data_IF_715068216841
#
_entry.id   IF_715068216841
#
_cell.length_a   1.000
_cell.length_b   1.000
_cell.length_c   1.000
_cell.angle_alpha   90.00
_cell.angle_beta   90.00
_cell.angle_gamma   90.00
#
_symmetry.space_group_name_H-M   'P 1'
#
loop_
_entity.id
_entity.type
_entity.pdbx_description
1 polymer ?
#
# COMPACT_ATOMS: atom_id res chain seq x y z
N UNK A 1 9.36 8.09 -33.72
CA UNK A 1 8.31 8.69 -33.10
C UNK A 1 6.84 8.80 -32.34
N UNK A 2 7.12 7.56 -31.57
CA UNK A 2 7.03 6.76 -30.61
C UNK A 2 6.86 7.61 -29.17
N UNK A 3 8.68 8.36 -29.11
CA UNK A 3 8.54 9.19 -27.82
C UNK A 3 7.75 10.01 -27.32
N UNK A 4 7.53 11.06 -28.50
CA UNK A 4 6.78 12.19 -28.61
C UNK A 4 5.39 12.34 -27.57
N UNK A 5 4.92 11.19 -27.93
CA UNK A 5 3.28 10.53 -27.65
C UNK A 5 3.65 10.10 -26.17
N UNK A 6 4.24 9.47 -25.97
CA UNK A 6 4.78 8.70 -24.38
C UNK A 6 4.75 9.67 -23.55
N UNK A 7 5.84 11.14 -23.81
CA UNK A 7 5.64 12.33 -22.86
C UNK A 7 4.31 13.15 -23.13
N UNK A 8 3.66 13.14 -23.66
CA UNK A 8 2.53 14.03 -24.28
C UNK A 8 1.16 12.88 -23.27
N UNK A 9 0.80 12.11 -23.53
CA UNK A 9 -0.49 11.47 -22.18
C UNK A 9 0.45 11.47 -20.99
N UNK A 10 1.26 11.79 -20.07
CA UNK A 10 1.75 11.95 -19.21
C UNK A 10 1.38 13.40 -18.61
N UNK A 11 1.81 14.28 -19.64
CA UNK A 11 1.74 15.74 -19.40
C UNK A 11 0.46 15.99 -19.13
N UNK A 12 -0.15 15.51 -20.21
CA UNK A 12 -1.77 15.33 -20.31
C UNK A 12 -2.93 15.21 -19.31
N UNK A 13 -2.18 13.90 -18.74
CA UNK A 13 -3.39 13.64 -17.75
C UNK A 13 -2.20 14.30 -16.10
N UNK A 14 -1.22 14.61 -15.51
CA UNK A 14 -0.86 15.24 -15.11
C UNK A 14 -1.38 17.05 -14.94
N UNK A 15 -1.62 17.89 -16.97
CA UNK A 15 -2.47 18.71 -16.62
C UNK A 15 -3.53 18.73 -15.77
N UNK A 16 -4.64 17.36 -16.40
CA UNK A 16 -6.09 17.37 -15.71
C UNK A 16 -6.21 17.47 -14.55
N UNK A 17 -4.95 16.34 -13.16
CA UNK A 17 -5.02 16.39 -12.16
C UNK A 17 -4.64 17.67 -11.75
N UNK A 18 -3.81 18.80 -12.25
CA UNK A 18 -3.41 20.43 -11.62
C UNK A 18 -4.93 21.32 -12.20
N UNK A 19 -5.84 20.66 -13.01
CA UNK A 19 -6.96 22.00 -13.47
C UNK A 19 -8.28 21.93 -12.74
N UNK A 20 -8.07 20.55 -11.94
CA UNK A 20 -9.51 20.15 -10.41
C UNK A 20 -9.13 20.83 -9.24
N UNK A 21 -9.68 21.80 -8.85
CA UNK A 21 -9.92 22.32 -7.41
C UNK A 21 -9.68 21.36 -6.36
N UNK A 22 -8.88 20.88 -6.24
CA UNK A 22 -9.45 19.40 -5.02
C UNK A 22 -8.68 19.80 -3.84
N UNK A 23 -9.22 19.83 -3.00
CA UNK A 23 -9.06 20.11 -1.13
C UNK A 23 -8.38 19.23 -0.99
N UNK A 24 -6.98 20.00 -0.77
CA UNK A 24 -5.59 19.21 0.73
C UNK A 24 -6.19 17.90 1.16
N UNK A 25 -5.35 17.00 1.01
CA UNK A 25 -4.39 16.68 -0.08
C UNK A 25 -4.95 15.53 -1.63
N UNK A 26 -5.92 15.99 -1.22
CA UNK A 26 -6.45 15.01 -2.51
C UNK A 26 -6.24 15.41 -4.07
N UNK A 27 -5.64 16.09 -4.30
CA UNK A 27 -4.89 16.43 -6.01
C UNK A 27 -3.35 15.42 -5.80
N UNK A 28 -3.09 15.80 -4.46
CA UNK A 28 -1.80 15.22 -4.28
C UNK A 28 -1.94 13.33 -4.36
N UNK A 29 -2.76 13.23 -3.71
CA UNK A 29 -2.87 11.79 -4.12
C UNK A 29 -3.05 11.04 -5.03
N UNK A 30 -3.54 12.06 -6.05
CA UNK A 30 -3.92 11.41 -7.23
C UNK A 30 -2.52 11.33 -8.34
N UNK A 31 -1.52 13.12 -7.92
CA UNK A 31 -0.45 13.21 -8.75
C UNK A 31 0.44 11.84 -7.92
N UNK A 32 0.49 11.58 -7.10
CA UNK A 32 1.46 10.48 -6.29
C UNK A 32 0.63 9.22 -7.02
N UNK A 33 -0.61 8.61 -7.01
CA UNK A 33 -1.29 7.70 -8.11
C UNK A 33 -0.35 7.31 -9.98
N UNK A 34 -0.14 8.58 -10.37
CA UNK A 34 0.22 8.79 -11.66
C UNK A 34 1.99 8.24 -11.51
N UNK A 35 2.14 8.98 -10.51
CA UNK A 35 3.92 9.05 -10.33
C UNK A 35 4.52 7.74 -10.10
N UNK A 36 3.88 7.77 -8.67
CA UNK A 36 4.67 6.61 -8.12
C UNK A 36 4.06 4.91 -8.31
N UNK A 37 2.99 5.00 -9.95
CA UNK A 37 2.65 3.77 -10.46
C UNK A 37 4.26 3.00 -11.08
N UNK A 38 3.89 1.81 -11.26
CA UNK A 38 4.62 1.06 -11.84
C UNK A 38 4.56 1.16 -13.30
N UNK A 39 4.07 1.43 -14.27
CA UNK A 39 4.01 2.00 -15.37
C UNK A 39 3.19 3.29 -15.18
N UNK A 40 3.87 4.28 -15.35
CA UNK A 40 3.19 5.97 -15.41
C UNK A 40 2.47 6.45 -16.50
N UNK A 41 3.25 5.80 -17.65
CA UNK A 41 2.50 6.27 -18.88
C UNK A 41 0.90 4.74 -19.04
N UNK A 42 1.10 4.06 -18.85
CA UNK A 42 -0.29 3.14 -18.72
C UNK A 42 -1.09 4.31 -17.70
N UNK A 43 -0.89 4.63 -16.77
CA UNK A 43 -1.70 4.88 -16.25
C UNK A 43 -1.81 6.19 -16.16
N UNK A 44 -1.78 7.51 -16.85
CA UNK A 44 -1.95 8.48 -17.74
C UNK A 44 -3.04 8.40 -18.37
N UNK A 45 -2.99 7.30 -19.46
CA UNK A 45 -4.15 6.77 -20.51
C UNK A 45 -5.11 5.90 -19.94
N UNK A 46 -5.20 5.00 -18.81
CA UNK A 46 -6.11 4.78 -17.50
C UNK A 46 -6.72 6.00 -17.26
N UNK A 47 -5.91 6.92 -16.61
CA UNK A 47 -7.29 8.14 -16.30
C UNK A 47 -7.48 9.19 -17.00
N UNK A 48 -6.94 9.15 -18.15
CA UNK A 48 -7.28 10.17 -19.65
C UNK A 48 -9.09 9.51 -19.93
N UNK A 49 -8.64 7.77 -19.73
CA UNK A 49 -9.32 7.54 -20.86
C UNK A 49 -10.76 7.25 -19.65
N UNK A 50 -10.50 7.16 -18.44
CA UNK A 50 -12.09 7.24 -17.42
C UNK A 50 -12.64 7.80 -17.13
N UNK A 51 -11.36 9.53 -17.25
CA UNK A 51 -12.03 10.74 -17.41
C UNK A 51 -13.22 11.28 -18.35
N UNK A 52 -12.19 10.54 -19.47
CA UNK A 52 -13.13 11.15 -20.97
C UNK A 52 -14.84 10.07 -21.26
N UNK A 53 -14.61 9.07 -20.24
CA UNK A 53 -15.89 8.35 -20.57
C UNK A 53 -16.87 8.89 -20.04
N UNK A 54 -17.16 9.53 -18.11
CA UNK A 54 -17.60 9.87 -17.37
C UNK A 54 -18.23 11.75 -17.22
N UNK A 55 -16.73 12.52 -18.10
CA UNK A 55 -16.92 13.33 -17.75
C UNK A 55 -15.80 13.81 -16.58
N UNK A 56 -14.83 15.18 -17.43
CA UNK A 56 -13.54 15.00 -16.98
C UNK A 56 -13.72 15.19 -15.30
N UNK A 57 -14.46 16.27 -14.63
CA UNK A 57 -14.80 16.50 -13.28
C UNK A 57 -15.36 14.87 -12.55
N UNK A 58 -16.44 13.90 -13.11
CA UNK A 58 -16.95 13.16 -12.35
C UNK A 58 -16.02 12.11 -12.53
N UNK A 59 -15.34 11.44 -13.58
CA UNK A 59 -14.44 10.41 -13.62
C UNK A 59 -13.48 10.70 -12.46
N UNK A 60 -12.82 11.35 -12.73
CA UNK A 60 -11.68 12.04 -11.81
C UNK A 60 -12.32 12.02 -10.12
N UNK A 61 -13.52 12.37 -9.78
CA UNK A 61 -13.61 12.59 -8.56
C UNK A 61 -14.22 10.91 -8.05
N UNK A 62 -14.86 9.89 -9.03
CA UNK A 62 -14.63 8.72 -8.68
C UNK A 62 -13.28 7.87 -8.58
N UNK A 63 -12.32 8.40 -9.48
CA UNK A 63 -10.61 7.70 -9.52
C UNK A 63 -10.40 7.74 -8.03
N UNK A 64 -10.39 9.36 -7.78
CA UNK A 64 -10.22 9.57 -6.07
C UNK A 64 -10.61 8.86 -4.80
N UNK A 65 -12.38 8.72 -4.89
CA UNK A 65 -12.81 8.42 -4.10
C UNK A 65 -12.29 6.31 -4.01
N UNK A 66 -12.53 5.94 -5.60
CA UNK A 66 -11.51 4.50 -5.47
C UNK A 66 -10.41 4.49 -4.67
N UNK A 67 -9.50 5.34 -5.28
CA UNK A 67 -8.20 5.29 -4.81
C UNK A 67 -8.10 5.12 -2.87
N UNK A 68 -8.69 6.70 -2.24
CA UNK A 68 -8.77 6.15 -1.13
C UNK A 68 -9.54 5.07 -0.41
N UNK A 69 -10.79 4.58 -1.16
CA UNK A 69 -11.12 3.33 -0.75
C UNK A 69 -9.78 2.40 -0.68
N UNK A 70 -9.46 2.50 -1.73
CA UNK A 70 -7.80 1.13 -1.96
C UNK A 70 -7.03 1.43 -1.07
N UNK A 71 -6.69 2.51 -0.86
CA UNK A 71 -5.58 2.69 0.27
C UNK A 71 -5.94 2.54 1.54
N UNK A 72 -7.46 2.68 1.92
CA UNK A 72 -7.79 2.46 3.03
C UNK A 72 -7.54 1.39 3.91
N UNK A 73 -7.88 -0.05 3.09
CA UNK A 73 -7.81 -1.06 2.86
C UNK A 73 -6.36 -1.81 3.71
N UNK A 74 -5.13 -1.00 3.25
CA UNK A 74 -3.67 -1.45 3.24
C UNK A 74 -3.28 -0.33 4.73
N UNK A 75 -4.03 0.30 4.39
CA UNK A 75 -4.12 1.30 6.13
C UNK A 75 -4.49 0.58 7.49
N UNK A 76 -3.18 0.16 7.89
CA UNK A 76 -4.28 0.06 9.61
C UNK A 76 -5.11 0.18 10.33
N UNK A 77 -5.91 0.34 10.42
CA UNK A 77 -7.02 1.15 11.42
C UNK A 77 -7.12 -0.06 12.94
N UNK A 78 -6.69 0.59 13.84
CA UNK A 78 -5.96 -0.22 15.12
C UNK A 78 -7.16 -1.11 15.60
N UNK A 79 -8.57 -0.50 15.29
CA UNK A 79 -9.71 -0.86 15.77
C UNK A 79 -10.48 -1.86 15.65
N UNK A 80 -9.77 -1.91 13.97
CA UNK A 80 -10.96 -3.34 13.28
C UNK A 80 -9.99 -4.70 12.92
N UNK A 81 -8.49 -4.40 12.84
CA UNK A 81 -7.39 -5.28 12.42
C UNK A 81 -6.98 -5.99 13.26
N UNK A 82 -6.69 -5.95 14.56
CA UNK A 82 -6.27 -6.30 16.13
C UNK A 82 -6.64 -8.11 16.10
N UNK A 83 -5.77 -9.01 15.95
CA UNK A 83 -6.65 -10.34 16.00
C UNK A 83 -6.86 -10.52 17.82
N UNK A 84 -8.09 -10.10 17.75
CA UNK A 84 -8.46 -10.96 19.36
C UNK A 84 -8.55 -11.86 19.63
N UNK A 85 -8.05 -13.23 19.09
CA UNK A 85 -7.68 -14.55 19.40
C UNK A 85 -6.46 -14.40 20.08
N UNK A 86 -6.30 -14.68 21.75
CA UNK A 86 -5.35 -14.97 22.52
C UNK A 86 -4.82 -15.68 22.52
N UNK A 87 -4.94 -17.46 21.40
CA UNK A 87 -4.54 -17.69 21.18
C UNK A 87 -3.56 -18.19 19.78
N UNK A 88 -4.05 -16.80 18.83
CA UNK A 88 -3.01 -16.35 18.16
C UNK A 88 -1.99 -15.05 18.69
N UNK A 89 -2.46 -14.58 19.47
CA UNK A 89 -1.51 -13.29 19.93
C UNK A 89 -0.68 -14.29 20.81
N UNK A 90 -0.61 -15.02 21.59
CA UNK A 90 0.03 -16.16 22.25
C UNK A 90 1.30 -16.68 21.01
N UNK A 91 1.11 -16.98 19.95
CA UNK A 91 1.75 -17.84 19.12
C UNK A 91 2.21 -16.88 19.05
N UNK A 92 2.12 -15.68 18.36
CA UNK A 92 2.61 -14.54 17.64
C UNK A 92 4.02 -14.07 18.30
N UNK A 93 3.53 -13.89 19.80
CA UNK A 93 4.44 -13.31 20.69
C UNK A 93 5.94 -14.30 20.64
N UNK A 94 5.34 -15.52 20.83
CA UNK A 94 6.00 -16.36 21.37
C UNK A 94 6.89 -16.87 19.87
N UNK A 95 6.85 -16.93 18.78
CA UNK A 95 7.46 -16.39 17.50
C UNK A 95 7.82 -15.32 17.32
N UNK A 96 7.87 -14.06 17.83
CA UNK A 96 8.66 -13.34 18.19
C UNK A 96 9.94 -12.77 18.99
N UNK A 97 9.70 -13.70 19.84
CA UNK A 97 9.81 -13.68 21.19
C UNK A 97 9.64 -12.40 21.82
N UNK A 98 8.81 -12.25 22.18
CA UNK A 98 8.26 -10.84 22.80
C UNK A 98 8.84 -9.67 22.33
N UNK A 99 9.20 -9.94 21.36
CA UNK A 99 10.01 -8.19 21.18
C UNK A 99 9.15 -7.55 19.63
N UNK A 100 9.02 -6.32 19.42
CA UNK A 100 8.71 -6.12 18.08
C UNK A 100 10.02 -6.09 16.93
N UNK A 101 9.10 -6.76 15.90
CA UNK A 101 10.05 -7.05 14.61
C UNK A 101 10.79 -6.07 14.24
N UNK A 102 10.20 -4.67 14.25
CA UNK A 102 10.91 -3.76 13.24
C UNK A 102 11.90 -3.20 14.40
N UNK A 103 11.88 -3.07 15.41
CA UNK A 103 12.69 -2.24 16.51
C UNK A 103 13.94 -3.19 17.37
N UNK A 104 13.25 -4.76 17.51
CA UNK A 104 13.85 -5.90 18.36
C UNK A 104 13.88 -5.18 19.89
N UNK A 105 12.77 -4.70 20.45
CA UNK A 105 12.19 -3.83 21.50
C UNK A 105 11.03 -4.71 22.41
N UNK A 106 11.60 -4.75 23.43
CA UNK A 106 10.40 -5.55 24.44
C UNK A 106 9.16 -4.86 24.25
N UNK A 107 8.02 -5.48 25.13
CA UNK A 107 7.22 -4.53 26.00
C UNK A 107 7.27 -3.77 26.70
N UNK A 108 7.01 -2.57 26.53
CA UNK A 108 6.94 -1.21 27.40
C UNK A 108 5.99 -0.69 27.76
N UNK A 109 5.35 -0.31 28.92
CA UNK A 109 4.15 0.79 29.53
C UNK A 109 3.75 1.39 28.75
N UNK A 110 4.63 2.30 28.23
CA UNK A 110 4.19 3.88 27.25
C UNK A 110 4.18 3.18 25.39
N UNK A 111 4.84 2.25 25.57
CA UNK A 111 4.74 1.77 24.08
C UNK A 111 4.36 0.23 24.23
N UNK A 112 3.46 -0.14 23.88
CA UNK A 112 2.81 -1.27 24.20
C UNK A 112 3.44 -2.12 22.42
N UNK A 113 3.18 -3.48 23.08
CA UNK A 113 3.36 -4.86 21.56
C UNK A 113 2.10 -4.58 21.24
N UNK A 114 1.77 -4.14 20.01
CA UNK A 114 0.54 -5.14 19.50
C UNK A 114 0.73 -5.45 18.34
N UNK A 115 -0.46 -6.57 18.17
CA UNK A 115 -0.10 -7.28 16.50
C UNK A 115 -0.98 -6.58 15.31
N UNK A 116 -0.37 -6.66 14.42
CA UNK A 116 -0.73 -6.04 13.35
C UNK A 116 -0.83 -6.82 12.38
N UNK A 117 -1.78 -6.54 11.36
CA UNK A 117 -1.65 -7.41 9.88
C UNK A 117 -0.64 -6.83 8.99
N UNK A 118 -0.10 -7.53 8.26
CA UNK A 118 1.19 -7.24 7.22
C UNK A 118 0.45 -7.08 6.15
N UNK A 119 -0.59 -7.57 5.66
CA UNK A 119 -1.70 -7.95 4.25
C UNK A 119 -3.18 -7.58 4.96
N UNK A 120 -3.65 -6.98 4.27
CA UNK A 120 -5.51 -6.86 4.51
C UNK A 120 -6.20 -8.46 5.04
N UNK A 121 -6.55 -8.45 6.18
CA UNK A 121 -7.11 -10.10 6.91
C UNK A 121 -8.11 -10.66 6.13
N UNK A 122 -8.97 -9.67 6.36
CA UNK A 122 -10.83 -10.15 5.52
C UNK A 122 -10.92 -9.98 4.07
N UNK A 123 -10.55 -11.44 4.01
CA UNK A 123 -9.77 -11.77 2.23
C UNK A 123 -10.15 -11.09 1.09
N UNK A 124 -9.42 -10.28 0.96
CA UNK A 124 -9.42 -8.91 -0.35
C UNK A 124 -10.44 -9.16 -1.34
N UNK A 125 -11.85 -8.84 -0.84
CA UNK A 125 -12.60 -8.58 -1.83
C UNK A 125 -13.17 -7.58 -1.74
N UNK A 126 -11.93 -7.11 -3.26
CA UNK A 126 -11.92 -5.67 -3.74
C UNK A 126 -12.82 -6.15 -5.15
N UNK A 127 -13.60 -4.94 -4.99
CA UNK A 127 -14.48 -4.70 -6.14
C UNK A 127 -13.63 -5.32 -7.44
N UNK A 128 -14.42 -5.80 -8.73
CA UNK A 128 -13.77 -5.56 -9.92
C UNK A 128 -12.62 -4.30 -10.29
N UNK A 129 -13.57 -3.11 -9.87
CA UNK A 129 -12.36 -1.89 -10.13
C UNK A 129 -11.69 -1.37 -9.63
N UNK A 130 -11.69 -1.74 -8.07
CA UNK A 130 -10.34 -1.47 -7.09
C UNK A 130 -9.30 -2.49 -7.43
N UNK A 131 -9.65 -3.63 -8.32
CA UNK A 131 -8.64 -4.90 -8.37
C UNK A 131 -8.05 -4.41 -9.62
N UNK A 132 -8.81 -3.84 -10.78
CA UNK A 132 -8.26 -3.24 -11.84
C UNK A 132 -7.39 -2.03 -11.58
N UNK A 133 -8.12 -0.95 -10.40
CA UNK A 133 -7.18 0.08 -9.91
C UNK A 133 -5.53 -0.33 -9.30
N UNK A 134 -6.05 -1.16 -8.41
CA UNK A 134 -4.87 -1.69 -7.72
C UNK A 134 -3.37 -2.36 -8.47
N UNK A 135 -4.16 -3.14 -9.81
CA UNK A 135 -3.17 -3.57 -10.98
C UNK A 135 -2.70 -2.62 -11.50
N UNK A 136 -3.31 -1.52 -12.41
CA UNK A 136 -2.50 -0.50 -12.75
C UNK A 136 -1.74 -0.01 -11.90
N UNK A 137 -1.40 0.53 -10.17
CA UNK A 137 -0.55 0.74 -9.30
C UNK A 137 0.77 0.25 -9.73
N UNK A 138 0.13 -1.06 -9.40
CA UNK A 138 1.24 -2.24 -8.51
C UNK A 138 1.93 -2.95 -9.68
N UNK A 139 1.23 -2.90 -10.90
CA UNK A 139 1.28 -4.13 -12.15
C UNK A 139 0.90 -5.63 -11.61
N UNK A 140 0.13 -6.08 -12.75
CA UNK A 140 -0.54 -7.19 -12.39
C UNK A 140 0.15 -8.24 -12.35
N UNK A 141 1.33 -8.75 -12.43
CA UNK A 141 2.24 -9.89 -11.79
C UNK A 141 2.54 -9.55 -10.32
N UNK A 142 2.42 -8.04 -10.25
CA UNK A 142 2.60 -8.07 -8.03
C UNK A 142 1.19 -8.26 -7.58
N UNK A 143 0.31 -8.13 -8.29
CA UNK A 143 -1.03 -8.14 -8.06
C UNK A 143 -1.44 -9.95 -7.58
N UNK A 144 -1.01 -10.18 -8.77
CA UNK A 144 -1.23 -11.63 -8.86
C UNK A 144 -0.75 -13.05 -7.63
N UNK A 145 0.19 -11.95 -7.34
CA UNK A 145 1.25 -12.75 -6.28
C UNK A 145 0.72 -12.38 -4.84
N UNK A 146 0.23 -10.66 -5.29
CA UNK A 146 -0.43 -10.30 -3.57
C UNK A 146 -1.43 -10.93 -2.98
N UNK A 147 -2.62 -11.59 -4.13
CA UNK A 147 -3.58 -12.07 -3.51
C UNK A 147 -3.17 -13.60 -3.26
N UNK A 148 -2.37 -13.90 -3.83
CA UNK A 148 -2.43 -15.84 -4.04
C UNK A 148 -1.58 -15.84 -2.78
N UNK A 149 -0.68 -14.60 -2.03
CA UNK A 149 0.07 -14.53 -0.73
C UNK A 149 -1.20 -14.29 0.17
N UNK A 150 -2.23 -13.53 0.08
CA UNK A 150 -3.33 -13.13 0.83
C UNK A 150 -4.24 -14.07 1.24
N UNK A 151 -4.14 -14.76 0.10
CA UNK A 151 -5.40 -16.29 0.38
C UNK A 151 -4.13 -17.52 0.84
N UNK A 152 -3.03 -17.18 1.17
CA UNK A 152 -2.21 -18.11 1.35
C UNK A 152 -1.75 -18.33 3.20
N UNK A 153 -1.92 -17.00 3.54
CA UNK A 153 -1.06 -16.93 4.95
C UNK A 153 -1.73 -17.31 5.86
N UNK A 154 -1.50 -17.95 7.16
CA UNK A 154 -1.84 -18.03 7.93
C UNK A 154 -2.32 -16.60 8.73
N UNK A 155 -3.21 -16.79 10.26
CA UNK A 155 -3.24 -15.54 10.94
C UNK A 155 -1.57 -15.28 11.25
N UNK A 156 -1.24 -16.40 11.85
CA UNK A 156 0.06 -16.35 12.95
C UNK A 156 1.24 -15.72 11.47
N UNK A 157 1.02 -16.11 9.97
CA UNK A 157 2.24 -15.59 9.50
C UNK A 157 1.83 -14.23 8.38
N UNK A 158 0.62 -13.68 8.78
CA UNK A 158 0.26 -12.61 8.22
C UNK A 158 0.43 -11.42 9.34
N UNK A 159 0.46 -11.44 10.29
CA UNK A 159 0.90 -10.28 11.45
C UNK A 159 2.06 -10.48 12.08
N UNK A 160 2.68 -9.25 12.23
CA UNK A 160 3.81 -8.51 13.02
C UNK A 160 3.55 -8.16 14.44
N UNK A 161 3.88 -8.51 15.33
CA UNK A 161 4.26 -8.42 16.96
C UNK A 161 4.62 -6.55 16.57
N UNK A 162 4.78 -5.92 16.93
CA UNK A 162 5.27 -4.42 17.04
C UNK A 162 4.80 -3.28 17.84
N UNK A 163 5.65 -2.73 18.04
CA UNK A 163 5.41 -1.34 18.78
C UNK A 163 4.45 -0.67 18.87
N UNK A 164 3.42 0.06 19.95
CA UNK A 164 2.44 0.55 19.18
C UNK A 164 2.85 1.97 18.91
N UNK A 165 3.72 2.37 19.06
CA UNK A 165 4.41 3.80 18.59
C UNK A 165 4.79 3.57 16.95
N UNK A 166 5.18 2.18 16.58
CA UNK A 166 6.24 1.76 15.51
C UNK A 166 4.42 1.31 14.45
N UNK A 167 3.77 0.49 14.96
CA UNK A 167 2.15 0.85 14.45
C UNK A 167 1.91 2.05 13.62
N UNK A 168 1.33 3.09 14.29
CA UNK A 168 0.95 4.28 14.01
C UNK A 168 2.13 4.77 13.10
N UNK A 169 3.46 4.88 13.45
CA UNK A 169 4.58 5.42 12.20
C UNK A 169 4.24 4.55 11.01
N UNK A 170 3.68 3.19 10.55
CA UNK A 170 3.73 2.33 9.97
C UNK A 170 2.02 2.80 9.17
N UNK A 171 1.14 3.31 10.12
CA UNK A 171 -0.41 3.40 9.21
C UNK A 171 -0.25 4.98 8.83
N UNK A 172 1.34 5.97 9.33
CA UNK A 172 1.33 7.56 8.81
C UNK A 172 2.48 6.87 7.62
N UNK A 173 2.13 6.18 6.87
CA UNK A 173 3.50 6.31 5.85
C UNK A 173 5.02 6.39 6.18
N UNK A 174 5.68 6.41 7.22
CA UNK A 174 7.07 6.52 7.65
C UNK A 174 7.70 5.43 7.23
N UNK A 175 6.60 3.82 6.81
CA UNK A 175 7.49 2.74 6.91
C UNK A 175 7.39 2.67 4.92
N UNK A 176 8.06 2.03 4.44
CA UNK A 176 8.02 1.64 2.59
C UNK A 176 8.13 -0.11 2.85
N UNK A 177 7.19 -1.42 2.73
CA UNK A 177 7.25 -2.31 2.55
C UNK A 177 7.26 -2.87 1.06
N UNK A 178 8.84 -2.94 1.16
CA UNK A 178 9.29 -3.61 -0.20
C UNK A 178 8.83 -5.25 0.39
N UNK A 179 8.43 -5.39 -1.63
CA UNK A 179 7.95 -7.33 -1.73
C UNK A 179 9.08 -7.26 -2.51
N UNK A 180 10.36 -7.90 -1.94
CA UNK A 180 10.85 -8.90 -2.97
C UNK A 180 10.99 -10.02 -3.27
N UNK A 181 10.88 -9.95 -4.77
CA UNK A 181 10.23 -11.08 -5.50
C UNK A 181 11.72 -12.24 -5.31
N UNK A 182 11.76 -13.08 -3.95
CA UNK A 182 12.81 -13.59 -3.66
C UNK A 182 12.59 -15.07 -3.47
N UNK A 183 12.56 -16.05 -4.67
CA UNK A 183 12.74 -16.98 -4.61
C UNK A 183 14.31 -17.47 -3.14
N UNK A 184 13.79 -16.88 -2.21
CA UNK A 184 14.72 -18.19 -0.95
C UNK A 184 13.86 -18.62 0.04
N UNK A 185 14.00 -20.07 0.15
CA UNK A 185 13.63 -20.77 1.19
C UNK A 185 13.73 -19.86 2.73
N UNK A 186 13.42 -19.22 3.21
CA UNK A 186 13.25 -18.61 4.47
C UNK A 186 11.83 -18.70 5.14
N UNK A 187 11.75 -19.49 6.30
CA UNK A 187 10.07 -19.40 7.13
C UNK A 187 9.54 -18.37 7.40
N UNK A 188 10.46 -17.36 7.29
CA UNK A 188 10.01 -15.95 7.41
C UNK A 188 9.51 -15.35 6.40
N UNK A 189 8.37 -14.20 5.70
CA UNK A 189 7.80 -13.33 4.87
C UNK A 189 9.12 -12.56 5.33
N UNK A 190 9.96 -12.74 3.90
CA UNK A 190 11.30 -11.72 3.79
C UNK A 190 10.61 -10.22 3.15
N UNK A 191 10.00 -9.48 3.98
CA UNK A 191 9.34 -8.32 4.28
C UNK A 191 10.51 -7.22 4.58
N UNK A 192 11.75 -6.97 3.41
CA UNK A 192 12.68 -6.17 4.42
C UNK A 192 12.03 -4.77 4.47
N UNK A 193 12.35 -4.12 5.15
CA UNK A 193 12.14 -2.89 5.82
C UNK A 193 13.14 -1.61 6.07
N UNK A 194 13.26 -0.85 4.79
CA UNK A 194 14.39 0.02 4.81
C UNK A 194 13.91 0.98 5.64
N UNK A 195 14.95 1.81 6.69
CA UNK A 195 15.07 3.33 7.11
C UNK A 195 15.50 3.48 6.09
N UNK A 196 15.13 4.71 5.69
CA UNK A 196 15.65 5.92 4.74
C UNK A 196 16.10 6.82 5.11
N UNK A 197 18.00 6.35 5.00
CA UNK A 197 18.98 7.74 4.96
C UNK A 197 19.39 7.54 3.58
N UNK A 198 19.63 8.38 2.87
CA UNK A 198 20.26 9.05 1.24
C UNK A 198 21.13 7.70 0.68
N UNK A 199 20.34 6.97 -0.28
CA UNK A 199 20.64 6.43 -1.68
C UNK A 199 19.67 5.72 -2.43
N UNK A 200 19.57 5.98 -3.34
CA UNK A 200 18.06 5.18 -4.72
C UNK A 200 18.98 3.49 -5.12
N UNK A 201 17.92 2.91 -4.88
CA UNK A 201 17.27 2.48 -5.88
C UNK A 201 15.70 2.32 -5.96
N UNK A 202 14.66 3.12 -6.48
CA UNK A 202 13.31 2.99 -7.32
C UNK A 202 12.62 1.88 -6.74
N UNK A 203 10.96 2.00 -6.36
CA UNK A 203 10.41 3.06 -6.08
C UNK A 203 8.98 1.94 -5.54
N UNK A 204 8.32 2.72 -4.06
CA UNK A 204 6.92 2.82 -3.85
C UNK A 204 7.01 3.63 -2.60
N UNK A 205 6.86 5.09 -2.94
CA UNK A 205 7.23 5.49 -1.30
C UNK A 205 5.79 6.01 -1.05
N UNK A 206 5.09 5.65 0.13
CA UNK A 206 3.94 5.80 0.30
C UNK A 206 4.46 7.48 1.48
N UNK A 207 4.68 8.55 0.92
CA UNK A 207 4.62 9.84 1.68
C UNK A 207 3.45 10.13 2.17
N UNK A 208 3.68 10.43 3.52
CA UNK A 208 2.95 11.56 4.12
C UNK A 208 2.25 12.55 3.80
N UNK A 209 0.69 12.35 3.58
CA UNK A 209 -0.79 13.21 3.29
C UNK A 209 -1.27 13.31 4.71
#
# INVERSE_FOLDING_TARGET
MAETTTTSDIGRAQGLLRCVDLEYPDGQLLECFLRDSKDPLQTARYILGRCSAEGDGLGLATLLSDWKRLISMFTYNSSRHSSRDPTIISTIRKRDRGKCCLTGLGHSVWDPLVVVPILPTEGFQIDKELHELLGIFIGPSLLDWLLLKAASLSPEQNHWLVRKSAAAAITQGFFELMIESGLKRDRRPNCAIHHKEGSIPSVCSFHRL
#
